data_IF_376543918800
#
_entry.id   IF_376543918800
#
_cell.length_a   1.000
_cell.length_b   1.000
_cell.length_c   1.000
_cell.angle_alpha   90.00
_cell.angle_beta   90.00
_cell.angle_gamma   90.00
#
_symmetry.space_group_name_H-M   'P 1'
#
loop_
_entity.id
_entity.type
_entity.pdbx_description
1 polymer ?
#
# COMPACT_ATOMS: atom_id res chain seq x y z
N UNK A 1 13.11 5.68 -10.06
CA UNK A 1 13.17 4.47 -8.94
C UNK A 1 12.36 4.49 -7.44
N UNK A 2 11.49 3.50 -6.82
CA UNK A 2 10.90 3.63 -5.38
C UNK A 2 11.24 2.24 -5.52
N UNK A 3 11.45 2.33 -3.87
CA UNK A 3 11.52 1.19 -2.91
C UNK A 3 10.09 0.48 -3.23
N UNK A 4 10.36 -1.42 -2.72
CA UNK A 4 8.95 -1.56 -2.66
C UNK A 4 8.96 -1.45 -1.28
N UNK A 5 7.65 -0.95 -0.42
CA UNK A 5 7.02 -0.78 1.21
C UNK A 5 6.99 -1.75 1.81
N UNK A 6 6.42 -2.19 2.82
CA UNK A 6 6.53 -3.29 3.73
C UNK A 6 5.53 -4.14 3.04
N UNK A 7 4.41 -3.59 2.80
CA UNK A 7 3.20 -4.40 2.31
C UNK A 7 3.56 -4.66 0.73
N UNK A 8 4.16 -4.58 0.30
CA UNK A 8 4.44 -4.45 -1.00
C UNK A 8 5.38 -5.59 -1.38
N UNK A 9 6.54 -5.06 -0.37
CA UNK A 9 7.76 -6.46 0.02
C UNK A 9 6.75 -7.77 -0.05
N UNK A 10 5.69 -7.71 1.37
CA UNK A 10 5.19 -8.93 1.88
C UNK A 10 4.45 -9.66 0.74
N UNK A 11 3.86 -8.68 -0.22
CA UNK A 11 2.89 -9.38 -1.24
C UNK A 11 3.93 -10.28 -2.64
N UNK A 12 4.67 -9.70 -2.57
CA UNK A 12 5.80 -10.01 -3.45
C UNK A 12 6.41 -11.41 -3.67
N UNK A 13 6.74 -11.33 -1.96
CA UNK A 13 6.80 -13.00 -1.49
C UNK A 13 6.17 -13.76 -1.41
N UNK A 14 4.85 -13.74 -0.57
CA UNK A 14 3.98 -14.51 -0.81
C UNK A 14 3.30 -15.41 -2.56
N UNK A 15 3.37 -13.99 -3.16
CA UNK A 15 2.62 -14.02 -4.66
C UNK A 15 3.55 -15.16 -5.59
N UNK A 16 5.37 -15.02 -5.09
CA UNK A 16 5.96 -15.41 -5.79
C UNK A 16 6.72 -16.74 -5.70
N UNK A 17 6.41 -16.74 -4.02
CA UNK A 17 7.27 -17.85 -3.39
C UNK A 17 6.28 -18.81 -2.73
N UNK A 18 5.06 -18.66 -2.51
CA UNK A 18 3.75 -18.98 -1.41
C UNK A 18 4.34 -18.34 0.35
N UNK A 19 5.84 -17.92 0.29
CA UNK A 19 6.00 -17.72 1.97
C UNK A 19 5.74 -16.80 2.37
N UNK A 20 5.24 -16.86 3.84
CA UNK A 20 4.95 -15.95 5.05
C UNK A 20 6.40 -15.18 5.80
N UNK A 21 7.08 -14.70 5.86
CA UNK A 21 7.83 -14.19 6.08
C UNK A 21 7.75 -13.07 7.99
N UNK A 22 8.60 -13.84 8.88
CA UNK A 22 8.14 -13.48 10.28
C UNK A 22 8.81 -12.26 10.42
N UNK A 23 10.41 -12.05 9.70
CA UNK A 23 11.06 -10.88 9.90
C UNK A 23 10.56 -9.63 9.20
N UNK A 24 9.77 -9.86 7.70
CA UNK A 24 8.91 -8.90 7.11
C UNK A 24 7.82 -8.43 7.67
N UNK A 25 7.30 -9.36 8.45
CA UNK A 25 5.73 -8.40 9.65
C UNK A 25 6.54 -7.94 10.46
N UNK A 26 7.77 -7.72 10.79
CA UNK A 26 8.79 -6.41 11.74
C UNK A 26 9.36 -5.68 11.56
N UNK A 27 9.15 -5.44 10.06
CA UNK A 27 9.80 -3.98 9.32
C UNK A 27 8.99 -2.88 9.73
N UNK A 28 9.88 -1.97 9.70
CA UNK A 28 9.04 -0.81 10.14
C UNK A 28 8.41 0.03 9.72
N UNK A 29 7.11 0.97 9.94
CA UNK A 29 6.38 1.58 9.07
C UNK A 29 7.38 2.76 8.20
N UNK A 30 6.68 2.82 6.98
CA UNK A 30 7.37 2.61 5.77
C UNK A 30 7.19 4.65 5.91
N UNK A 31 8.02 5.38 5.92
CA UNK A 31 8.00 6.63 5.39
C UNK A 31 6.94 7.66 4.48
N UNK A 32 6.35 8.87 4.63
CA UNK A 32 5.22 8.94 3.66
C UNK A 32 4.97 10.17 3.45
N UNK A 33 4.98 10.35 2.04
CA UNK A 33 5.14 11.81 1.14
C UNK A 33 3.88 12.18 1.10
N UNK A 34 3.01 12.93 1.17
CA UNK A 34 1.51 13.22 0.29
C UNK A 34 0.58 12.20 0.95
N UNK A 35 0.66 11.81 2.42
CA UNK A 35 0.05 10.01 2.89
C UNK A 35 0.29 9.07 2.27
N UNK A 36 1.47 9.07 0.94
CA UNK A 36 1.44 7.49 0.63
C UNK A 36 2.70 7.40 0.97
N UNK A 37 3.02 6.08 1.27
CA UNK A 37 4.10 5.44 1.39
C UNK A 37 4.97 4.69 0.39
N UNK A 38 4.76 4.78 -0.71
CA UNK A 38 4.87 4.41 -2.06
C UNK A 38 5.82 5.40 -3.06
N UNK A 39 6.26 6.54 -1.87
CA UNK A 39 6.71 7.67 -2.88
C UNK A 39 8.16 7.66 -2.58
N UNK A 40 9.48 7.45 -3.71
CA UNK A 40 10.52 7.19 -3.95
C UNK A 40 11.18 8.04 -3.34
N UNK A 41 10.60 9.76 -3.23
CA UNK A 41 11.67 10.65 -2.44
C UNK A 41 11.98 11.03 -0.69
N UNK A 42 11.25 10.13 0.11
CA UNK A 42 10.83 9.80 1.08
C UNK A 42 11.46 8.02 1.46
N UNK A 43 12.14 7.39 0.85
CA UNK A 43 12.29 5.79 1.22
C UNK A 43 14.04 5.49 0.91
N UNK A 44 14.63 6.33 1.66
CA UNK A 44 16.50 6.27 1.73
C UNK A 44 16.23 4.59 2.52
N UNK A 45 17.22 3.78 2.31
CA UNK A 45 17.81 2.95 2.90
C UNK A 45 18.91 3.12 3.83
N UNK A 46 18.21 2.85 4.81
CA UNK A 46 18.96 2.79 6.40
C UNK A 46 19.79 1.87 6.83
N UNK A 47 20.64 1.62 7.81
CA UNK A 47 21.60 0.74 7.85
C UNK A 47 20.60 -0.25 8.74
N UNK A 48 19.25 0.10 9.56
CA UNK A 48 18.40 -0.65 10.30
C UNK A 48 17.85 -1.33 9.27
N UNK A 49 17.28 -1.02 8.51
CA UNK A 49 16.38 -1.52 7.08
C UNK A 49 17.28 -2.72 5.99
N UNK A 50 18.33 -1.81 5.90
CA UNK A 50 19.41 -2.88 5.34
C UNK A 50 19.49 -4.66 5.85
N UNK A 51 19.79 -4.47 7.30
CA UNK A 51 19.55 -5.57 8.50
C UNK A 51 18.63 -6.25 7.92
N UNK A 52 17.59 -5.76 8.17
CA UNK A 52 16.30 -6.69 8.01
C UNK A 52 16.09 -6.58 6.95
N UNK A 53 16.13 -6.53 5.97
CA UNK A 53 16.31 -6.81 4.25
C UNK A 53 17.56 -7.99 4.03
N UNK A 54 18.43 -8.35 4.72
CA UNK A 54 19.53 -9.28 4.90
C UNK A 54 18.78 -10.48 5.95
N UNK A 55 18.24 -10.30 7.24
CA UNK A 55 17.73 -11.43 8.05
C UNK A 55 16.53 -11.90 7.33
N UNK A 56 15.49 -11.00 6.27
CA UNK A 56 14.44 -11.78 5.77
C UNK A 56 15.19 -12.61 4.40
N UNK A 57 16.17 -11.85 3.81
CA UNK A 57 16.31 -12.79 2.24
C UNK A 57 17.15 -14.04 3.15
N UNK A 58 17.95 -14.03 4.10
CA UNK A 58 18.27 -15.73 4.71
C UNK A 58 17.13 -16.40 5.10
N UNK A 59 16.31 -15.58 6.09
CA UNK A 59 14.85 -16.41 6.04
C UNK A 59 14.29 -17.50 4.84
N UNK A 60 13.50 -16.44 4.12
CA UNK A 60 13.07 -16.51 2.61
C UNK A 60 13.43 -17.66 1.95
N UNK A 61 15.64 -17.07 1.74
CA UNK A 61 15.67 -18.17 0.84
C UNK A 61 16.36 -19.49 1.14
N UNK A 62 16.21 -19.86 2.45
CA UNK A 62 16.55 -20.74 3.41
C UNK A 62 15.11 -21.93 3.32
N UNK A 63 13.86 -21.16 3.11
CA UNK A 63 12.55 -21.57 3.12
C UNK A 63 12.54 -22.64 1.49
N UNK A 64 13.20 -21.63 0.27
CA UNK A 64 12.92 -21.79 -0.98
C UNK A 64 13.85 -22.97 -1.20
N UNK A 65 14.67 -23.43 -0.61
CA UNK A 65 15.44 -24.81 -0.99
C UNK A 65 15.18 -25.74 -0.01
N UNK A 66 14.06 -25.60 0.88
CA UNK A 66 13.40 -27.02 1.54
C UNK A 66 12.32 -27.48 0.80
N UNK A 67 12.66 -28.90 0.22
CA UNK A 67 11.67 -29.41 -0.58
C UNK A 67 10.54 -29.24 -0.81
N UNK A 68 9.46 -29.08 0.47
CA UNK A 68 8.24 -28.96 0.69
C UNK A 68 7.48 -28.00 0.46
N UNK A 69 8.12 -27.21 -0.35
CA UNK A 69 7.46 -25.34 0.04
C UNK A 69 7.29 -25.14 -1.91
N UNK A 70 6.40 -24.53 -1.92
CA UNK A 70 5.71 -24.14 -3.20
C UNK A 70 6.94 -23.62 -3.91
N UNK A 71 7.69 -22.83 -2.91
CA UNK A 71 9.02 -22.08 -3.81
C UNK A 71 10.31 -22.99 -4.63
N UNK A 72 10.23 -24.42 -3.60
CA UNK A 72 11.14 -25.14 -4.02
C UNK A 72 10.65 -25.25 -5.57
N UNK A 73 9.29 -26.18 -5.27
CA UNK A 73 8.74 -26.98 -6.62
C UNK A 73 8.67 -26.20 -7.88
N UNK A 74 8.41 -24.61 -7.70
CA UNK A 74 8.11 -23.65 -8.90
C UNK A 74 9.82 -23.28 -9.43
N UNK A 75 10.64 -23.38 -8.86
CA UNK A 75 11.82 -22.92 -9.04
C UNK A 75 13.23 -23.93 -9.49
N UNK A 76 13.15 -24.76 -8.04
CA UNK A 76 14.13 -25.82 -8.33
C UNK A 76 13.78 -26.96 -9.42
N UNK A 77 14.11 -26.83 -10.15
CA UNK A 77 13.50 -27.87 -11.24
C UNK A 77 14.39 -29.06 -11.75
N UNK A 78 15.36 -29.22 -11.12
CA UNK A 78 16.55 -30.77 -10.84
C UNK A 78 17.62 -30.31 -10.13
N UNK A 79 18.58 -31.57 -10.07
CA UNK A 79 19.33 -31.04 -8.90
C UNK A 79 20.74 -30.60 -9.34
N UNK A 80 21.43 -29.38 -9.01
CA UNK A 80 22.35 -28.87 -10.12
C UNK A 80 23.83 -30.10 -9.41
N UNK A 81 24.82 -30.24 -9.84
CA UNK A 81 26.20 -30.79 -9.52
C UNK A 81 27.44 -29.48 -10.01
N UNK A 82 28.03 -29.01 -9.29
CA UNK A 82 28.36 -27.57 -9.16
C UNK A 82 27.73 -26.35 -10.10
N UNK A 83 28.91 -25.71 -10.46
CA UNK A 83 28.07 -24.46 -11.59
C UNK A 83 27.62 -25.19 -12.93
N UNK A 84 26.91 -25.57 -12.99
CA UNK A 84 26.48 -26.24 -14.43
C UNK A 84 24.92 -25.68 -15.10
N UNK A 85 24.59 -26.08 -16.03
CA UNK A 85 23.52 -26.00 -16.63
C UNK A 85 22.40 -25.82 -15.75
N UNK A 86 22.07 -26.80 -14.89
CA UNK A 86 20.62 -26.77 -14.06
C UNK A 86 20.90 -25.46 -12.70
N UNK A 87 22.03 -25.54 -12.24
CA UNK A 87 22.41 -24.31 -11.47
C UNK A 87 21.97 -23.07 -12.58
N UNK A 88 22.20 -22.53 -13.60
CA UNK A 88 22.28 -21.53 -14.30
C UNK A 88 20.51 -21.26 -14.08
N UNK A 89 20.06 -22.49 -15.12
CA UNK A 89 18.32 -22.45 -15.41
C UNK A 89 17.64 -21.91 -13.76
N UNK A 90 17.82 -22.58 -12.71
CA UNK A 90 17.27 -22.24 -11.53
C UNK A 90 17.58 -20.55 -11.15
N UNK A 91 18.73 -20.11 -11.00
CA UNK A 91 18.92 -19.40 -10.29
C UNK A 91 18.32 -17.97 -11.81
N UNK A 92 18.84 -18.44 -12.82
CA UNK A 92 17.95 -17.25 -13.76
C UNK A 92 16.52 -16.90 -13.68
N UNK A 93 15.93 -18.30 -13.95
CA UNK A 93 14.67 -17.67 -13.79
C UNK A 93 13.84 -17.67 -12.37
N UNK A 94 14.60 -17.77 -11.28
CA UNK A 94 14.45 -17.14 -10.31
C UNK A 94 14.19 -15.16 -9.99
N UNK A 95 15.99 -15.33 -10.31
CA UNK A 95 16.24 -14.11 -10.95
C UNK A 95 15.40 -13.29 -11.79
N UNK A 96 14.93 -13.65 -12.95
CA UNK A 96 13.94 -12.88 -13.76
C UNK A 96 12.87 -12.70 -13.35
N UNK A 97 12.11 -13.60 -12.50
CA UNK A 97 11.02 -13.43 -11.64
C UNK A 97 10.92 -12.60 -10.41
N UNK A 98 12.17 -12.89 -9.69
CA UNK A 98 12.01 -11.86 -8.39
C UNK A 98 12.36 -10.25 -9.15
N UNK A 99 13.21 -10.22 -10.35
CA UNK A 99 13.43 -8.46 -10.95
C UNK A 99 12.45 -8.11 -12.02
N UNK A 100 11.20 -8.56 -12.04
CA UNK A 100 9.91 -8.28 -13.17
C UNK A 100 11.23 -8.16 -14.38
N UNK A 101 12.49 -8.50 -14.77
CA UNK A 101 13.15 -8.21 -16.18
C UNK A 101 13.71 -9.78 -16.04
N UNK A 102 14.05 -9.81 -17.86
CA UNK A 102 15.08 -11.06 -17.91
C UNK A 102 16.21 -10.70 -17.08
N UNK A 103 16.74 -11.53 -16.11
CA UNK A 103 18.05 -11.67 -15.95
C UNK A 103 18.83 -11.86 -16.88
N UNK A 104 20.20 -10.78 -17.27
CA UNK A 104 20.90 -10.94 -17.96
C UNK A 104 22.38 -12.26 -17.84
N UNK A 105 22.98 -12.45 -18.60
CA UNK A 105 23.51 -13.44 -18.54
C UNK A 105 24.70 -13.35 -17.69
N UNK A 106 25.32 -11.97 -17.65
CA UNK A 106 26.46 -11.94 -16.51
C UNK A 106 25.87 -11.44 -15.13
N UNK A 107 24.29 -11.12 -15.19
CA UNK A 107 24.12 -11.52 -14.33
C UNK A 107 23.86 -12.31 -12.85
N UNK A 108 23.34 -13.62 -13.94
CA UNK A 108 23.19 -14.80 -13.73
C UNK A 108 24.13 -15.43 -12.90
N UNK A 109 25.46 -14.88 -13.67
CA UNK A 109 26.58 -15.55 -13.84
C UNK A 109 27.75 -14.95 -12.39
N UNK A 110 26.95 -13.55 -11.71
CA UNK A 110 27.32 -13.20 -10.72
C UNK A 110 27.10 -13.82 -9.49
N UNK A 111 25.81 -14.39 -9.96
CA UNK A 111 24.68 -14.98 -9.07
C UNK A 111 25.40 -16.49 -8.70
N UNK A 112 26.08 -17.22 -9.64
CA UNK A 112 26.82 -18.70 -9.99
C UNK A 112 28.00 -18.10 -8.67
N UNK A 113 28.92 -17.23 -9.45
CA UNK A 113 29.72 -17.16 -8.33
C UNK A 113 29.50 -17.18 -6.71
N UNK A 114 28.08 -16.78 -6.13
CA UNK A 114 28.06 -16.72 -4.83
C UNK A 114 27.66 -18.10 -4.56
N UNK A 115 26.87 -18.80 -5.27
CA UNK A 115 26.74 -20.46 -5.53
C UNK A 115 27.87 -21.25 -4.93
N UNK A 116 28.83 -21.20 -6.29
CA UNK A 116 30.43 -21.91 -6.55
C UNK A 116 30.96 -21.11 -4.55
N UNK A 117 31.22 -20.03 -4.17
CA UNK A 117 31.91 -20.01 -3.03
C UNK A 117 31.32 -20.79 -1.93
N UNK A 118 30.16 -21.18 -2.11
CA UNK A 118 29.41 -22.01 -0.75
C UNK A 118 29.53 -23.08 -0.64
N UNK A 119 29.50 -23.67 -2.10
CA UNK A 119 30.08 -24.76 -2.65
C UNK A 119 31.52 -25.31 -2.25
N UNK A 120 32.58 -24.36 -2.66
CA UNK A 120 33.86 -24.24 -2.41
C UNK A 120 34.00 -24.74 -0.30
N UNK A 121 33.42 -24.10 -0.12
CA UNK A 121 33.54 -23.90 1.26
C UNK A 121 32.89 -25.01 2.30
N UNK A 122 31.96 -25.90 1.74
CA UNK A 122 31.28 -26.99 1.97
C UNK A 122 31.84 -28.64 1.55
N UNK A 123 33.33 -28.44 0.90
CA UNK A 123 33.62 -29.45 0.03
C UNK A 123 33.05 -29.97 -1.14
N UNK A 124 32.00 -28.85 -1.53
CA UNK A 124 31.09 -28.89 -3.02
C UNK A 124 30.11 -29.92 -2.79
N UNK A 125 29.92 -30.45 -0.90
CA UNK A 125 28.63 -31.46 -0.77
C UNK A 125 27.45 -30.88 -0.41
N UNK A 126 27.38 -29.43 -1.04
CA UNK A 126 25.63 -28.81 -0.27
C UNK A 126 25.43 -28.12 -1.95
N UNK A 127 24.64 -28.66 -2.99
CA UNK A 127 23.90 -27.67 -3.86
C UNK A 127 22.86 -26.88 -3.02
N UNK A 128 22.11 -27.20 -2.44
CA UNK A 128 20.86 -26.31 -1.70
C UNK A 128 21.48 -25.39 -0.92
N UNK A 129 22.83 -24.99 -0.16
CA UNK A 129 23.56 -24.21 0.22
C UNK A 129 23.68 -23.34 -0.78
N UNK A 130 24.38 -23.76 -1.46
CA UNK A 130 24.97 -22.85 -2.82
C UNK A 130 23.43 -22.17 -3.72
N UNK A 131 22.75 -22.71 -3.71
CA UNK A 131 21.23 -22.39 -4.03
C UNK A 131 20.74 -20.89 -2.91
N UNK A 132 20.61 -21.63 -2.03
CA UNK A 132 20.87 -20.68 -0.82
C UNK A 132 21.05 -19.38 -1.08
N UNK A 133 22.18 -19.16 -1.31
CA UNK A 133 23.33 -17.86 -1.06
C UNK A 133 22.99 -17.61 -2.50
N UNK A 134 22.96 -17.82 -3.77
CA UNK A 134 22.22 -17.21 -4.96
C UNK A 134 20.95 -16.44 -4.68
N UNK A 135 20.18 -16.97 -4.16
CA UNK A 135 18.32 -17.09 -3.95
C UNK A 135 18.32 -15.71 -3.04
N UNK A 136 20.00 -15.88 -2.13
CA UNK A 136 19.71 -14.54 -0.97
C UNK A 136 19.99 -13.41 -1.99
N UNK A 137 21.01 -13.45 -2.62
CA UNK A 137 21.76 -12.74 -3.74
C UNK A 137 20.70 -12.02 -4.40
N UNK A 138 19.90 -12.64 -4.85
CA UNK A 138 18.86 -12.10 -5.85
C UNK A 138 17.42 -11.38 -4.81
N UNK A 139 17.45 -11.64 -3.72
CA UNK A 139 16.71 -10.97 -2.81
C UNK A 139 17.05 -9.64 -2.15
N UNK A 140 18.53 -9.56 -2.36
CA UNK A 140 19.59 -8.60 -1.70
C UNK A 140 19.52 -7.20 -2.67
N UNK A 141 19.17 -7.70 -3.83
CA UNK A 141 20.01 -6.95 -5.65
C UNK A 141 18.29 -6.00 -4.68
N UNK A 142 19.32 -4.80 -5.40
CA UNK A 142 18.70 -3.32 -5.89
C UNK A 142 17.60 -3.63 -6.61
N UNK A 143 17.41 -4.63 -7.56
CA UNK A 143 16.46 -5.21 -8.95
C UNK A 143 15.19 -5.59 -8.44
N UNK A 144 15.41 -6.19 -7.23
CA UNK A 144 14.43 -6.64 -5.93
C UNK A 144 13.97 -6.00 -4.85
N UNK A 145 14.45 -5.11 -4.72
CA UNK A 145 14.38 -4.30 -3.53
C UNK A 145 13.31 -2.26 -3.91
N UNK A 146 13.70 -2.28 -5.17
CA UNK A 146 13.41 -1.19 -5.85
C UNK A 146 12.61 -1.74 -7.28
N UNK A 147 11.52 -1.07 -7.28
CA UNK A 147 11.13 -0.55 -8.63
C UNK A 147 11.58 0.30 -9.68
N UNK A 148 12.85 -0.33 -10.47
CA UNK A 148 13.49 0.22 -11.65
C UNK A 148 13.03 0.97 -12.47
N UNK A 149 12.64 1.82 -13.06
CA UNK A 149 12.19 1.99 -14.71
C UNK A 149 13.79 2.35 -14.96
N UNK A 150 14.76 1.57 -15.85
CA UNK A 150 15.38 1.62 -16.33
C UNK A 150 15.42 2.85 -17.57
N UNK A 151 15.44 3.91 -17.34
CA UNK A 151 15.44 5.51 -17.87
C UNK A 151 14.25 5.47 -18.76
N UNK A 152 13.60 6.73 -18.63
CA UNK A 152 12.68 6.90 -19.37
C UNK A 152 12.00 8.23 -19.39
N UNK A 153 11.62 8.97 -18.31
CA UNK A 153 10.95 10.23 -18.06
C UNK A 153 12.28 11.45 -18.48
N UNK A 154 12.93 11.54 -17.86
CA UNK A 154 14.28 12.70 -18.62
C UNK A 154 14.94 12.40 -19.88
N UNK A 155 14.73 11.04 -20.53
CA UNK A 155 15.08 11.04 -21.58
C UNK A 155 13.93 11.01 -22.76
N UNK A 156 12.50 11.55 -22.81
CA UNK A 156 11.32 11.09 -23.58
C UNK A 156 11.83 9.44 -23.68
N UNK A 157 11.70 8.34 -22.95
CA UNK A 157 11.74 7.04 -23.52
C UNK A 157 10.42 6.33 -22.44
N UNK A 158 9.36 5.83 -23.51
CA UNK A 158 8.02 5.22 -22.76
C UNK A 158 8.74 4.15 -21.91
N UNK A 159 8.06 3.56 -21.01
CA UNK A 159 7.83 2.38 -20.27
C UNK A 159 7.75 1.12 -20.87
N UNK A 160 9.17 0.40 -20.99
CA UNK A 160 8.71 -0.79 -21.32
C UNK A 160 8.03 -1.79 -21.09
N UNK A 161 7.68 -2.35 -21.92
CA UNK A 161 6.52 -3.38 -21.69
C UNK A 161 6.05 -4.27 -20.53
N UNK A 162 7.43 -4.42 -19.65
CA UNK A 162 7.49 -5.18 -18.44
C UNK A 162 7.58 -4.20 -17.35
N UNK A 163 8.50 -2.93 -17.40
CA UNK A 163 8.01 -1.47 -17.06
C UNK A 163 6.52 -1.30 -16.40
N UNK A 164 6.25 -1.23 -17.43
CA UNK A 164 4.52 -1.03 -17.47
C UNK A 164 3.72 -2.14 -16.95
N UNK A 165 4.01 -3.70 -17.46
CA UNK A 165 3.41 -4.35 -16.18
C UNK A 165 3.74 -4.31 -14.96
N UNK A 166 5.00 -4.62 -13.96
CA UNK A 166 5.45 -3.55 -13.07
C UNK A 166 4.51 -2.88 -12.35
N UNK A 167 4.25 -1.52 -13.38
CA UNK A 167 4.11 -0.58 -12.50
C UNK A 167 2.23 -0.80 -12.45
N UNK A 168 1.50 -1.44 -13.64
CA UNK A 168 0.11 -1.69 -13.58
C UNK A 168 -0.08 -2.72 -11.58
N UNK A 169 0.92 -3.75 -12.15
CA UNK A 169 0.91 -4.79 -11.12
C UNK A 169 1.01 -4.28 -9.70
N UNK A 170 1.99 -2.90 -8.84
CA UNK A 170 2.65 -2.61 -8.16
C UNK A 170 1.18 -1.59 -7.75
N UNK A 171 0.67 -1.25 -9.28
CA UNK A 171 -0.81 -0.10 -8.55
C UNK A 171 -2.14 -0.85 -8.25
N UNK A 172 -2.47 -2.15 -8.69
CA UNK A 172 -3.64 -2.62 -8.42
C UNK A 172 -3.28 -3.79 -7.33
N UNK A 173 -2.02 -4.70 -7.55
CA UNK A 173 -2.17 -5.77 -6.32
C UNK A 173 -0.96 -5.11 -5.18
N UNK A 174 -0.04 -4.64 -5.78
CA UNK A 174 0.98 -4.45 -4.66
C UNK A 174 2.37 -5.52 -4.62
N UNK A 175 2.15 -6.50 -6.14
CA UNK A 175 2.67 -7.18 -5.67
C UNK A 175 3.40 -7.38 -7.67
N UNK A 176 4.02 -8.56 -7.64
CA UNK A 176 4.46 -8.96 -9.23
C UNK A 176 3.59 -9.16 -10.43
N UNK A 177 3.66 -8.67 -11.29
CA UNK A 177 3.01 -9.16 -12.89
C UNK A 177 2.34 -10.45 -12.70
N UNK A 178 1.41 -11.46 -13.14
CA UNK A 178 1.16 -12.61 -13.61
C UNK A 178 1.54 -12.69 -15.17
N UNK A 179 1.26 -14.24 -15.12
CA UNK A 179 2.19 -14.78 -16.37
C UNK A 179 1.20 -13.82 -17.57
N UNK A 180 0.53 -13.75 -17.76
CA UNK A 180 -0.36 -13.29 -18.34
C UNK A 180 -0.72 -11.40 -18.98
N UNK A 181 -0.04 -10.68 -18.02
CA UNK A 181 0.12 -9.54 -17.80
C UNK A 181 1.81 -9.45 -18.45
N UNK A 182 2.88 -10.38 -17.99
CA UNK A 182 4.07 -11.09 -18.94
C UNK A 182 4.02 -10.81 -20.40
N UNK A 183 3.08 -12.00 -20.77
CA UNK A 183 3.08 -12.75 -21.72
C UNK A 183 2.61 -11.02 -22.72
N UNK A 184 1.87 -10.27 -21.92
CA UNK A 184 1.56 -8.93 -23.11
C UNK A 184 2.81 -8.23 -23.02
N UNK A 185 3.34 -7.92 -21.77
CA UNK A 185 4.36 -7.13 -21.42
C UNK A 185 5.71 -7.52 -22.90
N UNK A 186 5.98 -9.11 -23.10
CA UNK A 186 7.32 -9.71 -23.76
C UNK A 186 6.51 -9.15 -24.91
N UNK A 187 5.76 -9.28 -25.69
CA UNK A 187 4.80 -8.66 -26.80
C UNK A 187 5.02 -7.54 -27.26
N UNK A 188 5.07 -6.78 -26.25
CA UNK A 188 4.57 -5.24 -26.28
C UNK A 188 3.49 -5.08 -26.50
N UNK A 189 2.52 -5.52 -26.15
CA UNK A 189 0.74 -5.60 -26.43
C UNK A 189 0.51 -4.03 -25.34
N UNK A 190 0.88 -3.97 -24.26
CA UNK A 190 0.45 -3.59 -23.04
C UNK A 190 1.14 -2.40 -23.54
N UNK A 191 1.79 -1.71 -24.53
CA UNK A 191 1.25 -0.48 -25.36
C UNK A 191 -0.13 0.00 -26.17
N UNK A 192 -0.73 -0.72 -26.06
CA UNK A 192 -1.88 -0.77 -26.70
C UNK A 192 -2.74 0.04 -25.72
N UNK A 193 -3.33 0.60 -25.88
CA UNK A 193 -4.41 1.53 -24.83
C UNK A 193 -5.50 0.63 -24.64
N UNK A 194 -6.26 -0.33 -25.40
CA UNK A 194 -7.42 -1.04 -25.45
C UNK A 194 -7.28 -2.35 -24.50
N UNK A 195 -5.72 -3.08 -25.30
CA UNK A 195 -4.78 -4.17 -24.33
C UNK A 195 -4.66 -3.75 -22.70
N UNK A 196 -4.11 -2.32 -22.80
CA UNK A 196 -3.85 -2.23 -21.35
C UNK A 196 -5.04 -1.98 -20.42
N UNK A 197 -5.85 -0.86 -21.12
CA UNK A 197 -7.68 -1.23 -20.43
C UNK A 197 -8.49 -2.33 -20.06
N UNK A 198 -8.19 -3.54 -21.45
CA UNK A 198 -8.21 -5.20 -20.86
C UNK A 198 -7.69 -5.79 -20.16
N UNK A 199 -6.49 -5.75 -19.69
CA UNK A 199 -5.98 -6.16 -18.47
C UNK A 199 -6.12 -5.25 -16.74
N UNK A 200 -6.40 -4.23 -17.36
CA UNK A 200 -6.62 -3.43 -16.10
C UNK A 200 -8.06 -3.65 -15.44
N UNK A 201 -8.77 -3.95 -16.16
CA UNK A 201 -10.20 -4.27 -16.12
C UNK A 201 -10.40 -5.92 -15.42
N UNK A 202 -9.52 -6.62 -16.11
CA UNK A 202 -9.47 -8.34 -15.40
C UNK A 202 -8.65 -8.23 -13.84
N UNK A 203 -7.56 -7.19 -13.85
CA UNK A 203 -6.57 -7.27 -12.65
C UNK A 203 -7.48 -6.62 -11.53
N UNK A 204 -8.30 -5.84 -11.67
CA UNK A 204 -9.93 -5.33 -11.01
C UNK A 204 -10.54 -5.83 -10.49
N UNK A 205 -11.04 -7.12 -11.11
CA UNK A 205 -11.97 -8.42 -10.89
C UNK A 205 -11.42 -9.16 -10.12
N UNK A 206 -9.74 -9.40 -9.67
CA UNK A 206 -9.11 -10.50 -9.37
C UNK A 206 -9.11 -9.66 -7.84
N UNK A 207 -9.17 -10.70 -6.90
CA UNK A 207 -8.84 -10.81 -4.71
C UNK A 207 -7.75 -10.06 -4.80
N UNK A 208 -6.63 -10.37 -5.63
CA UNK A 208 -5.81 -8.74 -5.32
C UNK A 208 -6.10 -7.52 -5.51
N UNK A 209 -6.74 -6.99 -6.26
CA UNK A 209 -7.29 -5.62 -6.13
C UNK A 209 -7.82 -5.30 -4.73
N UNK A 210 -8.34 -6.29 -4.02
CA UNK A 210 -8.98 -5.50 -2.44
C UNK A 210 -7.47 -4.58 -1.96
N UNK A 211 -6.28 -4.95 -2.18
CA UNK A 211 -4.97 -5.25 -1.79
C UNK A 211 -5.03 -3.43 -2.40
N UNK A 212 -5.55 -2.87 -3.31
CA UNK A 212 -5.38 -1.40 -3.87
C UNK A 212 -6.43 -0.44 -2.77
N UNK A 213 -7.44 -1.40 -2.60
CA UNK A 213 -9.04 -0.44 -1.89
C UNK A 213 -8.51 -0.53 -0.47
N UNK A 214 -7.45 -1.39 0.35
CA UNK A 214 -7.03 -1.40 1.65
C UNK A 214 -5.73 0.00 2.08
N UNK A 215 -5.06 -0.27 0.45
CA UNK A 215 -3.70 1.06 0.80
C UNK A 215 -4.49 2.05 1.12
N UNK A 216 -5.68 2.13 -0.75
CA UNK A 216 -5.91 3.88 -0.69
C UNK A 216 -6.95 4.15 0.46
N UNK A 217 -7.59 3.19 1.04
CA UNK A 217 -8.22 3.70 2.42
C UNK A 217 -7.51 4.14 3.87
N UNK A 218 -6.42 2.88 3.49
CA UNK A 218 -5.19 3.80 4.52
C UNK A 218 -4.58 4.74 4.25
N UNK A 219 -3.90 4.69 3.57
CA UNK A 219 -2.82 6.07 2.92
C UNK A 219 -3.76 7.21 2.81
N UNK A 220 -4.86 7.68 2.04
CA UNK A 220 -5.40 8.38 1.82
C UNK A 220 -6.21 9.07 3.08
N UNK A 221 -6.82 8.28 3.65
CA UNK A 221 -7.60 8.62 4.56
C UNK A 221 -6.84 9.02 5.94
N UNK A 222 -5.72 8.46 5.92
CA UNK A 222 -4.52 8.26 7.18
C UNK A 222 -5.46 6.97 8.56
N UNK A 223 -6.36 5.96 7.94
CA UNK A 223 -6.70 5.41 8.46
C UNK A 223 -5.71 4.41 9.28
N UNK A 224 -4.62 4.46 8.52
CA UNK A 224 -3.33 3.89 9.83
C UNK A 224 -3.26 4.76 11.31
N UNK A 225 -3.47 5.97 11.61
CA UNK A 225 -3.71 6.74 12.25
C UNK A 225 -4.47 5.74 13.36
N UNK A 226 -5.80 5.40 13.18
CA UNK A 226 -7.12 5.36 14.02
C UNK A 226 -6.02 3.94 14.78
N UNK A 227 -4.88 2.91 14.34
CA UNK A 227 -4.24 1.81 15.03
C UNK A 227 -3.70 2.38 16.55
N UNK A 228 -3.22 3.48 16.38
CA UNK A 228 -2.42 4.18 17.57
C UNK A 228 -3.63 5.22 18.07
N UNK A 229 -4.66 6.04 17.67
CA UNK A 229 -5.76 6.54 18.25
C UNK A 229 -6.36 6.13 19.61
N UNK A 230 -6.42 6.96 20.75
CA UNK A 230 -6.70 5.93 22.10
C UNK A 230 -7.51 7.07 22.32
N UNK A 231 -9.23 7.34 22.23
CA UNK A 231 -9.78 8.21 22.71
C UNK A 231 -9.67 7.99 24.35
N UNK A 232 -10.09 8.50 25.23
CA UNK A 232 -9.88 8.43 26.45
C UNK A 232 -11.08 7.60 27.28
N UNK A 233 -10.59 6.59 27.69
CA UNK A 233 -11.77 5.09 27.98
C UNK A 233 -12.45 5.32 29.15
N UNK A 234 -12.27 6.31 29.95
CA UNK A 234 -13.21 7.32 31.28
C UNK A 234 -14.04 7.92 30.03
N UNK A 235 -13.84 8.93 29.22
CA UNK A 235 -14.75 9.53 28.16
C UNK A 235 -15.67 8.55 27.18
N UNK A 236 -15.15 7.39 26.86
CA UNK A 236 -15.26 6.81 25.59
C UNK A 236 -15.52 5.62 25.46
N UNK A 237 -16.09 4.73 26.50
CA UNK A 237 -15.92 3.41 27.06
C UNK A 237 -16.55 2.73 26.12
N UNK A 238 -17.30 2.78 25.25
CA UNK A 238 -17.74 2.48 24.22
C UNK A 238 -17.31 2.08 23.24
N UNK A 239 -15.69 2.36 22.56
CA UNK A 239 -14.58 2.82 21.99
C UNK A 239 -14.11 1.51 22.10
N UNK A 240 -14.16 0.59 21.64
CA UNK A 240 -13.48 -0.74 22.15
C UNK A 240 -12.46 -1.41 20.64
N UNK A 241 -11.68 -2.29 20.70
CA UNK A 241 -10.91 -2.58 19.42
C UNK A 241 -11.67 -2.91 18.30
N UNK A 242 -12.83 -3.90 18.74
CA UNK A 242 -13.47 -4.18 17.76
C UNK A 242 -14.27 -3.45 16.95
N UNK A 243 -14.44 -2.08 17.62
CA UNK A 243 -15.32 -1.11 16.86
C UNK A 243 -14.40 -0.09 16.10
N UNK A 244 -13.55 -0.51 16.16
CA UNK A 244 -12.60 0.60 15.58
C UNK A 244 -11.87 -0.54 14.56
N UNK A 245 -11.87 -1.88 15.09
CA UNK A 245 -11.67 -2.34 13.21
C UNK A 245 -12.97 -2.45 12.40
N UNK A 246 -14.47 -2.61 12.71
CA UNK A 246 -15.44 -2.30 12.24
C UNK A 246 -15.45 -1.14 11.63
N UNK A 247 -14.83 0.18 12.02
CA UNK A 247 -15.15 1.28 11.26
C UNK A 247 -14.01 1.65 10.03
N UNK A 248 -12.58 0.96 10.37
CA UNK A 248 -11.85 0.47 9.49
C UNK A 248 -12.50 -0.28 8.26
N UNK A 249 -13.00 -1.32 8.15
CA UNK A 249 -13.98 -2.10 7.64
C UNK A 249 -14.65 -1.79 7.11
N UNK A 250 -15.52 -0.89 7.37
CA UNK A 250 -16.79 0.00 6.65
C UNK A 250 -16.19 0.38 5.50
N UNK A 251 -15.08 1.26 5.71
CA UNK A 251 -14.31 2.54 4.97
C UNK A 251 -13.53 1.59 3.82
N UNK A 252 -13.27 0.51 3.97
CA UNK A 252 -12.54 -0.46 2.92
C UNK A 252 -13.76 -1.32 2.18
N UNK A 253 -15.03 -1.35 2.59
CA UNK A 253 -15.72 -1.98 2.07
C UNK A 253 -17.02 -0.64 0.86
N UNK A 254 -16.73 0.05 1.62
CA UNK A 254 -17.24 1.64 1.22
C UNK A 254 -16.37 1.83 -0.18
N UNK A 255 -15.07 1.77 -0.08
CA UNK A 255 -14.55 2.18 -1.29
C UNK A 255 -14.10 0.72 -2.13
N UNK A 256 -14.15 -0.20 -1.57
CA UNK A 256 -14.57 -1.39 -2.42
C UNK A 256 -15.72 -1.60 -3.51
N UNK A 257 -16.75 -1.02 -2.69
CA UNK A 257 -17.88 -0.80 -3.62
C UNK A 257 -17.99 0.04 -4.28
N UNK A 258 -17.81 1.35 -4.05
CA UNK A 258 -17.17 2.50 -4.80
C UNK A 258 -16.57 2.45 -6.40
N UNK A 259 -15.54 1.63 -6.02
CA UNK A 259 -14.85 0.93 -7.41
C UNK A 259 -15.33 0.25 -8.36
N UNK A 260 -16.16 -1.17 -7.20
CA UNK A 260 -16.88 -2.28 -8.22
C UNK A 260 -18.00 -1.52 -8.98
N UNK A 261 -18.71 -0.65 -8.59
CA UNK A 261 -19.99 0.02 -8.61
C UNK A 261 -19.87 1.16 -10.08
N UNK A 262 -18.49 1.53 -10.24
CA UNK A 262 -17.74 2.28 -11.25
C UNK A 262 -18.38 3.81 -11.30
N UNK A 263 -18.73 3.89 -9.83
CA UNK A 263 -19.40 5.12 -9.20
C UNK A 263 -18.34 6.65 -9.26
N UNK A 264 -19.56 7.44 -9.59
CA UNK A 264 -18.24 8.77 -9.35
C UNK A 264 -17.67 9.28 -8.47
N UNK A 265 -16.38 9.90 -8.02
CA UNK A 265 -15.90 10.39 -7.10
C UNK A 265 -17.11 11.43 -6.34
N UNK A 266 -17.56 11.73 -6.57
CA UNK A 266 -18.54 12.65 -5.90
C UNK A 266 -19.68 11.47 -5.32
N UNK A 267 -19.66 10.34 -5.65
CA UNK A 267 -20.54 9.96 -4.33
C UNK A 267 -20.01 9.32 -3.27
N UNK A 268 -18.39 9.04 -3.25
CA UNK A 268 -17.90 9.06 -1.79
C UNK A 268 -17.98 9.84 -1.18
N UNK A 269 -18.81 11.41 -1.20
CA UNK A 269 -19.70 12.39 -0.31
C UNK A 269 -20.62 12.67 0.05
N UNK A 270 -21.58 11.97 -1.29
CA UNK A 270 -23.09 11.92 -0.94
C UNK A 270 -23.56 10.54 -0.63
N UNK A 271 -22.90 9.72 -0.80
CA UNK A 271 -23.63 8.43 -0.82
C UNK A 271 -24.79 8.37 0.54
N UNK A 272 -25.72 7.85 0.10
CA UNK A 272 -26.92 7.43 1.46
C UNK A 272 -26.44 6.21 2.09
N UNK A 273 -25.92 5.25 1.35
CA UNK A 273 -25.24 3.84 1.61
C UNK A 273 -23.41 3.74 2.24
N UNK A 274 -23.90 3.32 2.94
CA UNK A 274 -22.04 1.84 3.88
C UNK A 274 -22.44 1.23 3.68
N UNK A 275 -21.71 0.57 4.57
CA UNK A 275 -21.64 -1.24 5.03
C UNK A 275 -21.77 -1.32 6.15
N UNK A 276 -22.59 -1.97 7.27
CA UNK A 276 -22.82 -1.46 8.54
C UNK A 276 -23.18 -3.04 8.56
N UNK A 277 -22.71 -3.65 9.92
CA UNK A 277 -22.78 -5.02 10.68
C UNK A 277 -23.38 -4.53 12.54
N UNK A 278 -24.04 -5.22 12.95
CA UNK A 278 -24.44 -4.87 13.75
C UNK A 278 -24.01 -4.08 15.14
N UNK A 279 -22.88 -4.03 15.50
CA UNK A 279 -21.75 -3.43 16.09
C UNK A 279 -21.83 -1.56 15.76
N UNK A 280 -21.82 -1.52 14.17
CA UNK A 280 -21.62 0.01 13.52
C UNK A 280 -23.26 0.54 13.94
N UNK A 281 -24.18 -0.80 13.52
CA UNK A 281 -25.26 -0.22 13.83
C UNK A 281 -26.19 -0.05 15.15
N UNK A 282 -25.10 -0.46 16.13
CA UNK A 282 -25.91 0.35 17.00
C UNK A 282 -24.89 1.35 17.98
N UNK A 283 -23.65 1.65 17.31
CA UNK A 283 -22.97 2.96 16.98
C UNK A 283 -23.64 4.49 16.41
N UNK A 284 -24.20 4.16 15.55
CA UNK A 284 -24.36 5.13 14.57
C UNK A 284 -26.43 5.55 15.10
N UNK A 285 -26.77 4.13 15.56
CA UNK A 285 -28.18 4.42 16.17
C UNK A 285 -28.80 3.89 15.16
N UNK A 286 -28.81 3.16 13.91
CA UNK A 286 -29.53 2.18 12.76
C UNK A 286 -30.20 1.15 13.39
N UNK A 287 -31.45 0.87 12.60
CA UNK A 287 -31.86 -0.25 12.52
C UNK A 287 -30.97 -1.24 12.63
N UNK A 288 -31.01 -2.39 14.02
CA UNK A 288 -30.11 -3.70 13.71
C UNK A 288 -29.92 -4.27 12.54
N UNK A 289 -28.73 -4.55 11.99
CA UNK A 289 -28.17 -5.19 11.19
C UNK A 289 -27.40 -6.78 11.79
N UNK A 290 -27.13 -7.84 10.63
CA UNK A 290 -26.56 -8.92 11.46
C UNK A 290 -25.21 -8.88 11.30
N UNK A 291 -24.65 -9.63 11.80
CA UNK A 291 -23.38 -9.45 12.47
C UNK A 291 -21.87 -9.16 11.14
N UNK A 292 -22.86 -9.95 10.13
CA UNK A 292 -22.01 -9.69 8.70
C UNK A 292 -22.55 -8.34 8.34
N UNK A 293 -21.19 -7.47 7.73
CA UNK A 293 -21.28 -6.51 7.14
C UNK A 293 -22.40 -5.91 5.85
N UNK A 294 -23.20 -5.44 5.87
CA UNK A 294 -24.50 -5.00 4.86
C UNK A 294 -24.57 -3.52 3.97
N UNK A 295 -24.47 -3.63 3.31
CA UNK A 295 -25.12 -3.00 2.29
C UNK A 295 -26.59 -2.14 2.88
N UNK A 296 -26.20 -0.75 3.81
CA UNK A 296 -27.36 -0.22 4.49
C UNK A 296 -27.54 1.48 3.91
N UNK A 297 -28.98 1.29 3.68
CA UNK A 297 -29.28 3.02 3.62
C UNK A 297 -29.52 3.50 5.31
N UNK A 298 -28.38 5.03 5.04
CA UNK A 298 -27.66 5.85 6.05
C UNK A 298 -28.81 6.50 7.31
N UNK A 299 -29.78 6.82 6.27
CA UNK A 299 -31.43 7.79 7.00
C UNK A 299 -30.63 8.88 7.33
N UNK A 300 -31.64 9.90 7.80
CA UNK A 300 -31.17 11.01 7.86
C UNK A 300 -30.19 12.03 7.35
N UNK A 301 -29.12 12.61 7.66
CA UNK A 301 -27.96 13.36 7.10
C UNK A 301 -26.66 12.60 7.08
N UNK A 302 -26.68 11.76 7.70
CA UNK A 302 -25.14 10.86 7.42
C UNK A 302 -25.10 10.58 6.03
N UNK A 303 -23.86 11.16 5.13
CA UNK A 303 -23.69 10.70 3.84
C UNK A 303 -21.86 10.73 3.56
N UNK A 304 -21.53 10.04 3.23
CA UNK A 304 -20.36 9.86 2.80
C UNK A 304 -19.21 9.70 3.67
N UNK A 305 -18.06 9.37 2.64
CA UNK A 305 -16.71 8.93 4.08
C UNK A 305 -16.73 9.86 4.84
N UNK A 306 -16.94 10.86 4.55
CA UNK A 306 -16.51 12.20 5.96
C UNK A 306 -17.18 12.07 7.33
N UNK A 307 -18.70 11.35 7.02
CA UNK A 307 -19.69 11.02 8.44
C UNK A 307 -19.40 9.11 8.45
N UNK A 308 -18.40 8.87 8.43
CA UNK A 308 -18.02 7.34 9.01
C UNK A 308 -16.52 7.88 10.18
N UNK A 309 -17.11 6.60 11.30
CA UNK A 309 -16.68 6.30 12.22
C UNK A 309 -15.20 6.56 12.20
N UNK A 310 -14.35 5.78 11.12
CA UNK A 310 -13.14 5.83 11.12
C UNK A 310 -12.27 7.34 10.52
N UNK A 311 -12.98 8.13 10.11
CA UNK A 311 -12.23 9.67 9.26
C UNK A 311 -12.82 10.53 10.52
N UNK A 312 -13.89 10.27 11.03
CA UNK A 312 -14.37 11.56 12.28
C UNK A 312 -13.56 10.99 13.24
N UNK A 313 -12.93 9.95 13.35
CA UNK A 313 -11.65 9.46 14.48
C UNK A 313 -10.50 9.98 14.35
N UNK A 314 -9.62 9.62 12.88
CA UNK A 314 -8.39 10.07 12.80
C UNK A 314 -8.71 11.71 12.64
N UNK A 315 -9.10 12.48 12.72
CA UNK A 315 -9.69 14.15 12.58
C UNK A 315 -10.02 14.44 13.98
N UNK A 316 -10.42 13.74 15.39
CA UNK A 316 -10.12 13.81 16.43
C UNK A 316 -9.38 14.19 17.37
N UNK A 317 -9.39 14.63 18.69
CA UNK A 317 -8.22 14.75 19.67
C UNK A 317 -8.93 13.61 20.54
N UNK A 318 -7.89 12.72 21.33
CA UNK A 318 -7.85 11.92 22.42
C UNK A 318 -9.22 12.38 23.28
N UNK A 319 -8.87 13.57 23.42
CA UNK A 319 -10.60 14.25 24.32
C UNK A 319 -11.39 14.76 23.66
N UNK A 320 -11.62 14.33 22.63
CA UNK A 320 -13.29 14.78 21.72
C UNK A 320 -12.92 15.20 20.33
N UNK A 321 -14.16 15.56 19.52
CA UNK A 321 -14.53 16.16 18.54
C UNK A 321 -13.41 17.43 18.15
N UNK A 322 -12.74 17.83 17.21
CA UNK A 322 -12.20 18.93 16.78
C UNK A 322 -12.16 19.20 15.56
N UNK A 323 -13.17 20.84 15.16
CA UNK A 323 -13.52 20.74 13.97
C UNK A 323 -11.81 21.72 13.32
N UNK A 324 -11.00 21.68 14.17
CA UNK A 324 -10.03 22.68 13.48
C UNK A 324 -9.56 21.46 12.98
N UNK A 325 -8.87 20.51 13.67
CA UNK A 325 -7.98 19.10 13.30
C UNK A 325 -8.77 18.78 11.80
N UNK A 326 -9.92 18.54 11.79
CA UNK A 326 -10.95 18.41 10.93
C UNK A 326 -10.85 19.40 9.47
N UNK A 327 -10.93 20.46 9.67
CA UNK A 327 -10.79 21.89 8.71
C UNK A 327 -9.04 21.07 7.87
N UNK A 328 -8.43 21.58 8.82
CA UNK A 328 -6.82 21.03 7.95
C UNK A 328 -6.71 19.75 7.65
N UNK A 329 -7.28 18.79 8.18
CA UNK A 329 -7.60 17.79 7.38
C UNK A 329 -7.99 17.55 5.68
N UNK A 330 -9.50 18.36 5.89
CA UNK A 330 -10.37 18.85 4.37
C UNK A 330 -9.69 19.18 4.00
N UNK A 331 -8.96 20.42 3.95
CA UNK A 331 -8.04 21.21 3.10
C UNK A 331 -6.52 20.46 2.71
N UNK A 332 -5.80 19.96 3.64
CA UNK A 332 -4.51 19.16 3.11
C UNK A 332 -5.21 17.72 2.57
N UNK A 333 -5.88 17.03 2.48
CA UNK A 333 -6.04 15.51 2.05
C UNK A 333 -6.75 15.59 0.70
N UNK A 334 -7.75 16.63 1.08
CA UNK A 334 -9.06 16.52 -0.26
C UNK A 334 -9.17 17.83 -1.56
N UNK A 335 -8.56 18.83 -0.09
CA UNK A 335 -8.43 20.43 -1.43
C UNK A 335 -7.24 20.58 -1.72
N UNK A 336 -6.05 19.72 -1.60
CA UNK A 336 -4.31 19.93 -1.78
C UNK A 336 -4.31 21.21 -1.08
N UNK A 337 -4.61 21.78 -0.36
CA UNK A 337 -4.52 23.43 0.10
C UNK A 337 -3.84 23.16 1.64
N UNK A 338 -2.26 23.38 1.81
CA UNK A 338 -1.24 23.86 3.09
C UNK A 338 -1.63 24.90 4.00
N UNK A 339 -2.72 24.60 4.86
CA UNK A 339 -2.70 26.08 5.45
C UNK A 339 -1.54 27.03 6.22
N UNK A 340 -1.67 28.02 6.31
CA UNK A 340 -0.62 28.79 7.17
C UNK A 340 -0.78 28.28 8.54
N UNK A 341 0.44 27.92 9.31
CA UNK A 341 1.11 27.19 10.87
C UNK A 341 0.13 28.72 11.41
N UNK A 342 -0.18 28.20 12.51
CA UNK A 342 -1.03 28.87 13.92
C UNK A 342 -0.01 29.95 14.20
N UNK A 343 -0.95 31.35 14.03
CA UNK A 343 0.75 32.26 14.87
C UNK A 343 0.68 31.74 16.38
N UNK A 344 1.97 32.18 16.43
CA UNK A 344 2.21 32.02 17.89
C UNK A 344 1.61 32.52 19.30
N UNK A 345 0.96 33.49 18.90
CA UNK A 345 0.37 34.31 19.93
C UNK A 345 -1.58 33.86 19.82
N UNK A 346 -1.57 32.95 19.80
CA UNK A 346 -3.62 32.66 19.69
C UNK A 346 -3.19 31.80 21.21
N UNK A 347 -4.30 32.68 21.94
CA UNK A 347 -4.52 31.42 22.88
C UNK A 347 -5.26 30.35 22.81
N UNK A 348 -4.61 29.52 23.86
CA UNK A 348 -5.44 27.96 23.84
C UNK A 348 -6.62 27.93 24.03
N UNK A 349 -7.30 27.33 22.97
CA UNK A 349 -8.98 27.20 23.01
C UNK A 349 -9.42 26.58 24.26
N UNK A 350 -10.72 27.27 25.08
CA UNK A 350 -10.53 26.75 26.51
C UNK A 350 -11.07 25.39 26.34
N UNK A 351 -11.03 24.96 27.28
CA UNK A 351 -11.51 23.16 27.60
C UNK A 351 -13.33 23.49 27.29
N UNK A 352 -13.33 22.54 26.36
CA UNK A 352 -14.87 22.28 26.00
C UNK A 352 -15.75 21.60 27.18
N UNK A 353 -16.60 22.36 27.88
CA UNK A 353 -17.75 22.29 28.21
C UNK A 353 -18.29 21.43 27.95
N UNK A 354 -18.50 19.58 27.25
CA UNK A 354 -19.16 19.16 26.59
C UNK A 354 -21.33 18.82 27.26
N UNK A 355 -20.70 19.42 28.21
CA UNK A 355 -22.62 19.31 28.92
C UNK A 355 -22.99 20.74 28.18
N UNK A 356 -23.14 21.66 27.67
CA UNK A 356 -23.99 22.73 27.10
C UNK A 356 -23.67 23.54 25.57
N UNK A 357 -22.79 22.63 25.36
CA UNK A 357 -21.88 23.59 23.86
C UNK A 357 -21.26 22.21 22.81
N UNK A 358 -21.93 22.11 21.87
CA UNK A 358 -20.94 21.92 20.74
C UNK A 358 -19.65 22.23 20.36
N UNK A 359 -18.64 21.94 19.90
CA UNK A 359 -17.37 22.28 19.79
C UNK A 359 -17.43 23.22 18.73
N UNK A 360 -18.23 23.00 17.50
CA UNK A 360 -18.38 24.03 16.68
C UNK A 360 -19.30 25.48 17.31
N UNK A 361 -20.03 25.18 18.47
CA UNK A 361 -21.09 26.16 18.93
C UNK A 361 -19.55 27.15 20.11
N UNK A 362 -18.80 26.25 20.30
CA UNK A 362 -17.25 27.12 21.22
C UNK A 362 -16.36 27.52 20.53
N UNK A 363 -16.50 27.20 18.69
CA UNK A 363 -15.04 27.55 18.30
C UNK A 363 -15.81 28.59 17.39
N UNK A 364 -17.05 29.19 17.29
CA UNK A 364 -17.59 29.51 17.19
C UNK A 364 -17.47 31.09 17.98
N UNK A 365 -17.30 31.07 18.93
CA UNK A 365 -17.48 32.15 19.85
C UNK A 365 -16.00 32.61 20.28
N UNK A 366 -15.24 31.73 19.29
CA UNK A 366 -13.77 32.12 19.19
C UNK A 366 -13.14 32.78 18.21
N UNK A 367 -13.71 32.30 17.22
CA UNK A 367 -13.62 32.98 15.58
C UNK A 367 -13.50 34.70 15.78
N UNK A 368 -12.55 35.26 15.75
CA UNK A 368 -12.48 36.97 15.40
C UNK A 368 -12.81 36.95 13.81
N UNK A 369 -13.15 37.75 13.24
CA UNK A 369 -13.25 37.59 11.39
C UNK A 369 -12.45 37.81 10.28
N UNK A 370 -10.99 38.23 10.73
CA UNK A 370 -10.31 38.44 9.82
C UNK A 370 -9.59 36.87 9.46
N UNK A 371 -10.09 36.07 8.34
CA UNK A 371 -8.87 35.24 7.36
C UNK A 371 -9.61 34.15 6.57
N UNK A 372 -10.56 35.09 5.62
CA UNK A 372 -11.40 33.98 4.70
C UNK A 372 -10.15 34.16 3.68
N UNK A 373 -9.74 32.92 2.99
CA UNK A 373 -9.20 33.39 1.58
C UNK A 373 -8.98 31.97 0.52
N UNK A 374 -9.82 32.03 -0.60
CA UNK A 374 -9.31 31.14 -1.75
C UNK A 374 -9.61 29.83 -1.67
N UNK A 375 -10.44 29.55 -2.24
CA UNK A 375 -10.76 28.22 -3.01
C UNK A 375 -10.33 27.73 -4.38
N UNK A 376 -9.94 26.88 -4.83
CA UNK A 376 -10.47 26.20 -5.96
C UNK A 376 -9.11 24.47 -6.38
N UNK A 377 -9.36 23.60 -5.92
CA UNK A 377 -8.86 22.53 -6.90
C UNK A 377 -9.46 21.30 -6.16
N UNK A 378 -9.87 20.00 -7.13
CA UNK A 378 -10.26 19.02 -6.81
C UNK A 378 -9.24 17.71 -5.71
N UNK A 379 -10.05 16.80 -5.22
CA UNK A 379 -9.72 15.46 -4.78
C UNK A 379 -8.69 15.23 -4.91
N UNK A 380 -7.03 15.23 -3.94
CA UNK A 380 -5.70 14.19 -3.99
C UNK A 380 -6.19 12.97 -4.36
N UNK A 381 -6.47 12.28 -5.67
CA UNK A 381 -6.15 10.79 -5.36
C UNK A 381 -4.59 10.43 -6.29
N UNK A 382 -3.60 10.96 -5.15
CA UNK A 382 -2.19 10.96 -5.64
C UNK A 382 -2.00 11.82 -6.47
N UNK A 383 -0.27 11.95 -6.23
CA UNK A 383 0.46 12.99 -7.19
C UNK A 383 0.96 12.56 -8.43
N UNK A 384 0.38 12.25 -9.38
CA UNK A 384 1.20 12.20 -10.79
C UNK A 384 2.31 13.46 -10.51
N UNK A 385 3.57 13.39 -10.87
CA UNK A 385 4.68 14.14 -10.98
C UNK A 385 3.94 14.80 -12.73
N UNK A 386 4.48 16.04 -12.25
CA UNK A 386 4.26 17.12 -13.31
C UNK A 386 4.67 16.64 -14.38
N UNK A 387 3.94 15.53 -15.16
CA UNK A 387 4.03 15.47 -16.92
C UNK A 387 3.08 16.68 -16.81
N UNK A 388 3.00 17.48 -17.70
CA UNK A 388 2.41 18.45 -18.38
C UNK A 388 1.94 17.46 -19.66
N UNK A 389 0.99 16.68 -19.53
CA UNK A 389 -0.12 15.72 -20.78
C UNK A 389 -0.76 16.70 -21.06
N UNK A 390 -0.67 17.89 -22.10
CA UNK A 390 -1.37 18.06 -22.89
C UNK A 390 -2.31 17.28 -23.56
N UNK A 391 -3.85 16.90 -23.68
CA UNK A 391 -4.94 16.62 -24.10
C UNK A 391 -4.86 17.45 -25.18
N UNK A 392 -4.61 16.97 -26.65
CA UNK A 392 -5.36 17.94 -27.79
C UNK A 392 -6.64 17.00 -28.09
#
# INVERSE_FOLDING_TARGET
MRRLNREAYAYTIRDLLGIESEVVRRFPDDQRAFGFSNNGSVQPASPATTALWYDASEEISRAMVSPNTEAYKRFVSCTPSGVDACARKIVGAFATAAWRRPATGQEVDDLLALYEKVQEANAGADALAGLQAAFQGVLLSPHFIFLVEETGAEQGRGLSGRELAARLSYLLWSSVPDEELYEKADSNALTDPNVLRQQTERMLKDPHATRLVKALASEWLGLQRLRIHQPDPALFPEFTSDLKADMVKETELTLAGWLEDNASVSALLTSDVSYINKRLAAHYGLPTAGDEFKRTNLGGNRRGILTQGSVLTVTSRVDGTSPVVRGVWVLEDLLCITPPPVPDNVPAIPEQDRSTKTAREALETHSVPETRSGSSRFLCLAPTPKATFRWA
#
